data_IF_405149832274
#
_entry.id   IF_405149832274
#
_cell.length_a   1.000
_cell.length_b   1.000
_cell.length_c   1.000
_cell.angle_alpha   90.00
_cell.angle_beta   90.00
_cell.angle_gamma   90.00
#
_symmetry.space_group_name_H-M   'P 1'
#
loop_
_entity.id
_entity.type
_entity.pdbx_description
1 polymer ?
#
# COMPACT_ATOMS: atom_id res chain seq x y z
N UNK A 1 17.91 2.79 3.97
CA UNK A 1 17.03 2.37 5.19
C UNK A 1 15.41 2.41 4.71
N UNK A 2 14.88 1.15 4.85
CA UNK A 2 13.18 1.33 4.90
C UNK A 2 12.22 2.21 5.99
N UNK A 3 11.72 3.34 5.72
CA UNK A 3 11.01 3.79 6.12
C UNK A 3 9.04 3.55 6.42
N UNK A 4 9.05 2.41 7.41
CA UNK A 4 7.12 1.75 7.18
C UNK A 4 6.77 3.02 8.10
N UNK A 5 5.60 3.69 7.48
CA UNK A 5 4.44 4.86 8.58
C UNK A 5 3.55 3.98 8.68
N UNK A 6 3.20 3.92 9.25
CA UNK A 6 1.96 2.82 10.60
C UNK A 6 0.93 4.75 10.17
N UNK A 7 -0.55 3.86 9.65
CA UNK A 7 -1.69 4.61 9.86
C UNK A 7 -2.62 4.15 10.81
N UNK A 8 -2.34 3.49 11.86
CA UNK A 8 -3.27 2.96 12.61
C UNK A 8 -3.22 4.34 13.40
N UNK A 9 -4.67 4.74 14.00
CA UNK A 9 -5.10 5.92 15.03
C UNK A 9 -4.64 5.19 16.62
N UNK A 10 -4.55 4.45 16.66
CA UNK A 10 -4.29 3.67 17.85
C UNK A 10 -2.60 3.17 17.96
N UNK A 11 -1.45 3.14 18.36
CA UNK A 11 -0.38 2.25 18.48
C UNK A 11 -0.67 0.77 18.72
N UNK A 12 -1.80 0.83 19.99
CA UNK A 12 -2.15 -0.57 19.97
C UNK A 12 -2.44 -1.66 19.39
N UNK A 13 -2.70 -1.36 17.80
CA UNK A 13 -3.50 -1.57 16.78
C UNK A 13 -2.24 -2.26 15.88
N UNK A 14 -0.87 -1.69 16.18
CA UNK A 14 0.62 -1.59 14.85
C UNK A 14 1.03 -3.36 15.37
N UNK A 15 0.44 -3.75 16.31
CA UNK A 15 0.88 -5.31 16.22
C UNK A 15 0.17 -6.14 15.35
N UNK A 16 -1.31 -5.67 14.64
CA UNK A 16 -1.73 -6.32 13.46
C UNK A 16 -1.04 -6.17 12.43
N UNK A 17 -0.60 -5.00 11.68
CA UNK A 17 0.10 -4.94 10.26
C UNK A 17 1.08 -4.05 10.07
N UNK A 18 1.29 -3.58 11.27
CA UNK A 18 2.62 -2.60 10.86
C UNK A 18 3.95 -3.77 11.58
N UNK A 19 3.52 -4.39 13.01
CA UNK A 19 4.84 -5.26 13.47
C UNK A 19 5.10 -6.15 12.76
N UNK A 20 4.40 -7.07 11.72
CA UNK A 20 4.67 -7.88 10.70
C UNK A 20 5.78 -7.54 9.48
N UNK A 21 5.24 -5.75 9.00
CA UNK A 21 6.33 -5.15 8.04
C UNK A 21 7.71 -4.93 9.08
N UNK A 22 7.49 -4.07 9.95
CA UNK A 22 8.81 -3.61 10.44
C UNK A 22 9.95 -5.39 10.84
N UNK A 23 9.03 -6.50 11.09
CA UNK A 23 9.88 -7.57 11.26
C UNK A 23 10.42 -7.94 9.75
N UNK A 24 9.57 -7.55 8.09
CA UNK A 24 10.13 -8.33 7.28
C UNK A 24 10.91 -7.04 6.57
N UNK A 25 11.02 -5.72 7.13
CA UNK A 25 11.56 -4.73 6.28
C UNK A 25 13.11 -3.86 6.68
N UNK A 26 13.26 -4.76 8.13
CA UNK A 26 14.32 -4.31 8.89
C UNK A 26 14.12 -2.78 9.27
N UNK A 27 13.08 -1.75 9.39
CA UNK A 27 13.05 -0.53 9.07
C UNK A 27 13.15 0.45 10.54
N UNK A 28 13.13 1.79 10.11
CA UNK A 28 12.40 2.82 11.03
C UNK A 28 11.06 2.84 11.06
N UNK A 29 9.97 2.51 12.13
CA UNK A 29 8.68 2.47 11.53
C UNK A 29 8.32 4.31 12.42
N UNK A 30 7.52 4.98 11.63
CA UNK A 30 6.84 6.30 12.07
C UNK A 30 5.01 5.96 12.26
N UNK A 31 4.84 7.05 12.83
CA UNK A 31 3.07 6.64 13.33
C UNK A 31 2.67 8.40 12.26
N UNK A 32 1.84 8.14 11.48
CA UNK A 32 1.53 9.22 10.18
C UNK A 32 1.80 10.35 10.71
N UNK A 33 1.21 10.94 11.82
CA UNK A 33 1.34 12.49 12.67
C UNK A 33 2.58 12.80 12.67
N UNK A 34 3.58 11.90 12.45
CA UNK A 34 5.45 12.32 13.13
C UNK A 34 5.87 12.19 11.80
N UNK A 35 5.48 11.77 10.69
CA UNK A 35 6.59 11.83 9.48
C UNK A 35 6.66 13.38 9.71
N UNK A 36 8.47 13.26 9.57
CA UNK A 36 9.18 14.45 9.59
C UNK A 36 10.08 14.30 7.79
N UNK A 37 10.05 15.79 7.07
CA UNK A 37 10.91 15.50 6.05
C UNK A 37 12.17 15.03 6.26
N UNK A 38 12.90 14.89 7.57
CA UNK A 38 14.01 14.82 7.63
C UNK A 38 13.91 13.23 7.71
N UNK A 39 12.57 12.64 7.74
CA UNK A 39 12.67 10.85 7.95
C UNK A 39 12.55 10.48 6.25
N UNK A 40 11.71 11.36 5.34
CA UNK A 40 11.73 10.71 4.41
C UNK A 40 12.73 11.25 3.61
N UNK A 41 13.77 12.29 3.57
CA UNK A 41 14.79 12.24 2.81
C UNK A 41 16.32 11.42 3.50
N UNK A 42 16.01 10.37 4.53
CA UNK A 42 16.65 9.42 5.23
C UNK A 42 16.41 7.86 4.34
N UNK A 43 15.47 8.03 4.04
CA UNK A 43 14.67 6.67 3.39
C UNK A 43 14.73 6.59 2.13
N UNK A 44 15.89 5.29 1.35
CA UNK A 44 15.46 4.54 0.45
C UNK A 44 14.04 4.43 -0.45
N UNK A 45 13.22 4.04 0.95
CA UNK A 45 11.85 3.33 0.06
C UNK A 45 11.22 3.77 1.00
N UNK A 46 10.01 3.89 0.88
CA UNK A 46 8.61 3.53 2.33
C UNK A 46 7.39 2.82 1.75
N UNK A 47 7.20 2.12 2.98
CA UNK A 47 5.68 1.51 3.19
C UNK A 47 4.75 2.42 4.05
N UNK A 48 3.24 2.48 3.36
CA UNK A 48 2.55 2.87 3.77
C UNK A 48 1.57 1.65 4.60
N UNK A 49 1.57 1.21 5.64
CA UNK A 49 1.01 0.62 6.40
C UNK A 49 -0.61 0.47 6.10
N UNK A 50 -1.39 -0.81 6.13
CA UNK A 50 -2.21 -1.11 6.44
C UNK A 50 -2.70 -0.52 8.11
N UNK A 51 -4.07 -0.52 8.31
CA UNK A 51 -4.27 0.04 9.28
C UNK A 51 -5.57 -1.03 10.17
N UNK A 52 -6.30 -1.52 10.97
CA UNK A 52 -7.49 -2.18 12.24
C UNK A 52 -8.89 -1.75 10.88
N UNK A 53 -9.76 -2.28 10.68
CA UNK A 53 -10.69 -2.60 10.32
C UNK A 53 -11.65 -1.31 10.64
N UNK A 54 -12.32 -0.42 10.02
CA UNK A 54 -12.88 0.62 9.94
C UNK A 54 -11.87 1.97 10.52
N UNK A 55 -10.81 1.69 10.71
CA UNK A 55 -10.11 3.18 10.88
C UNK A 55 -9.75 3.73 9.80
N UNK A 56 -10.68 5.13 9.86
CA UNK A 56 -10.13 6.15 9.09
C UNK A 56 -9.63 7.16 9.17
N UNK A 57 -8.80 7.32 10.38
CA UNK A 57 -7.96 8.71 10.78
C UNK A 57 -7.15 9.19 10.17
N UNK A 58 -6.59 8.02 9.50
CA UNK A 58 -5.15 8.74 8.31
C UNK A 58 -5.72 9.21 7.08
N UNK A 59 -7.04 9.27 6.70
CA UNK A 59 -7.80 10.18 5.43
C UNK A 59 -7.33 11.56 6.10
N UNK A 60 -7.53 12.17 7.28
CA UNK A 60 -7.34 13.77 8.06
C UNK A 60 -6.32 14.68 8.12
N UNK A 61 -5.28 13.53 7.83
CA UNK A 61 -3.81 13.89 7.76
C UNK A 61 -3.47 14.46 6.42
N UNK A 62 -2.19 15.42 6.71
CA UNK A 62 -2.02 15.75 5.15
C UNK A 62 -0.62 14.80 5.23
N UNK A 63 -1.02 14.28 3.55
CA UNK A 63 -0.05 13.58 2.91
C UNK A 63 0.44 14.31 1.45
N UNK A 64 0.03 15.70 1.39
CA UNK A 64 0.40 16.20 0.30
C UNK A 64 1.98 16.53 -0.33
N UNK A 65 2.98 15.48 0.78
CA UNK A 65 4.59 15.41 0.61
C UNK A 65 4.64 14.32 -0.62
N UNK A 66 3.32 13.23 -0.78
CA UNK A 66 3.58 12.55 -1.55
C UNK A 66 3.95 12.63 -3.15
N UNK A 67 3.21 13.49 -3.24
CA UNK A 67 2.89 13.99 -4.22
C UNK A 67 5.08 14.44 -5.33
N UNK A 68 5.92 14.55 -4.43
CA UNK A 68 7.21 15.15 -4.48
C UNK A 68 7.82 14.41 -4.19
N UNK A 69 7.55 13.06 -3.76
CA UNK A 69 8.48 11.60 -3.05
C UNK A 69 9.06 11.42 -4.54
N UNK A 70 10.20 10.81 -4.62
CA UNK A 70 11.16 10.62 -5.72
C UNK A 70 11.84 8.96 -5.79
N UNK A 71 11.31 9.02 -4.47
CA UNK A 71 12.29 6.83 -3.75
C UNK A 71 10.74 6.00 -4.62
N UNK A 72 10.74 5.05 -4.06
CA UNK A 72 10.06 4.19 -4.62
C UNK A 72 9.13 4.18 -3.07
N UNK A 73 7.55 3.73 -3.09
CA UNK A 73 6.54 4.08 -2.24
C UNK A 73 5.53 2.84 -2.53
N UNK A 74 5.37 1.76 -1.30
CA UNK A 74 4.55 0.55 -1.36
C UNK A 74 3.22 1.14 -0.40
N UNK A 75 2.19 1.18 -0.75
CA UNK A 75 0.91 1.63 0.04
C UNK A 75 0.28 0.19 0.23
N UNK A 76 -0.63 0.11 1.33
CA UNK A 76 -1.04 -1.23 1.84
C UNK A 76 -2.18 -1.19 2.27
N UNK A 77 -3.23 -1.66 1.91
CA UNK A 77 -4.75 -1.60 2.73
C UNK A 77 -5.48 -0.14 2.77
N UNK A 78 -5.01 0.80 3.74
CA UNK A 78 -5.09 2.11 4.39
C UNK A 78 -3.94 2.76 3.60
N UNK A 79 -2.90 2.62 3.10
CA UNK A 79 -1.57 3.03 2.70
C UNK A 79 -1.77 3.19 1.15
N UNK A 80 -2.37 2.13 0.02
CA UNK A 80 -3.14 2.48 -1.13
C UNK A 80 -4.11 3.52 -1.12
N UNK A 81 -5.41 3.63 -0.07
CA UNK A 81 -6.03 4.94 -0.36
C UNK A 81 -5.52 6.02 -0.23
N UNK A 82 -4.85 6.16 0.61
CA UNK A 82 -3.26 7.33 0.83
C UNK A 82 -2.70 7.86 -0.33
N UNK A 83 -2.32 6.72 -1.04
CA UNK A 83 -1.62 7.38 -2.63
C UNK A 83 -2.21 7.53 -3.27
N UNK A 84 -3.62 6.63 -3.54
CA UNK A 84 -4.54 6.93 -4.51
C UNK A 84 -5.16 8.65 -3.87
N UNK A 85 -5.15 9.24 -2.95
CA UNK A 85 -5.83 10.19 -2.37
C UNK A 85 -4.88 11.55 -2.87
N UNK A 86 -3.27 11.26 -2.38
CA UNK A 86 -2.20 12.56 -2.33
C UNK A 86 -1.42 12.56 -3.49
N UNK A 87 -1.84 11.47 -4.51
CA UNK A 87 -1.00 11.46 -5.77
C UNK A 87 -2.38 11.07 -6.71
N UNK A 88 -2.94 12.32 -7.13
CA UNK A 88 -3.50 11.68 -8.17
C UNK A 88 -2.69 12.38 -9.70
N UNK A 89 -3.35 11.12 -10.32
CA UNK A 89 -2.75 11.00 -12.08
C UNK A 89 -3.91 11.47 -12.86
N UNK A 90 -5.10 10.92 -11.92
CA UNK A 90 -6.56 11.30 -12.76
C UNK A 90 -7.45 11.39 -11.84
N UNK A 91 -8.84 11.32 -12.02
CA UNK A 91 -10.22 12.22 -10.76
C UNK A 91 -10.07 10.15 -10.07
N UNK A 92 -9.64 10.16 -9.07
CA UNK A 92 -9.66 8.92 -8.22
C UNK A 92 -10.06 9.12 -6.41
N UNK A 93 -11.05 8.13 -6.50
CA UNK A 93 -12.03 8.14 -4.90
C UNK A 93 -11.76 6.73 -4.26
N UNK A 94 -12.49 7.13 -3.32
CA UNK A 94 -12.98 5.26 -2.51
C UNK A 94 -14.24 5.54 -2.65
N UNK A 95 -14.51 3.92 -3.02
CA UNK A 95 -15.90 3.52 -2.77
C UNK A 95 -16.25 2.67 -1.67
N UNK A 96 -17.44 2.61 -1.48
CA UNK A 96 -17.37 1.31 -0.24
C UNK A 96 -17.71 0.21 -1.13
N UNK A 97 -16.50 -0.75 -0.74
CA UNK A 97 -16.67 -2.08 -1.27
C UNK A 97 -15.97 -3.13 -0.24
N UNK A 98 -16.92 -3.92 0.60
CA UNK A 98 -15.99 -5.38 1.18
C UNK A 98 -15.41 -6.08 0.58
N UNK A 99 -14.46 -6.07 1.10
CA UNK A 99 -13.96 -7.58 0.84
C UNK A 99 -12.95 -7.94 1.94
N UNK A 100 -13.36 -9.21 2.73
CA UNK A 100 -12.54 -9.85 3.85
C UNK A 100 -12.54 -11.39 3.89
N UNK A 101 -11.46 -11.54 4.10
CA UNK A 101 -10.64 -12.63 4.66
C UNK A 101 -9.60 -13.16 3.39
N UNK A 102 -9.45 -14.23 3.14
CA UNK A 102 -8.60 -14.95 1.91
C UNK A 102 -9.26 -14.83 0.53
N UNK A 103 -8.83 -14.23 -0.48
CA UNK A 103 -9.44 -14.32 -1.53
C UNK A 103 -8.39 -14.76 -3.35
N UNK A 104 -8.79 -15.66 -4.09
CA UNK A 104 -7.60 -15.26 -5.29
C UNK A 104 -7.41 -13.85 -5.97
N UNK A 105 -6.35 -13.80 -6.07
CA UNK A 105 -5.60 -12.23 -6.57
C UNK A 105 -4.92 -12.95 -7.99
N UNK A 106 -5.39 -12.28 -9.28
CA UNK A 106 -4.95 -12.67 -10.14
C UNK A 106 -3.89 -11.59 -11.09
N UNK A 107 -2.95 -12.06 -11.27
CA UNK A 107 -1.83 -10.70 -11.87
C UNK A 107 -2.35 -10.28 -13.33
N UNK A 108 -2.54 -9.46 -13.89
CA UNK A 108 -3.16 -8.96 -15.43
C UNK A 108 -2.31 -8.23 -16.13
N UNK A 109 -1.33 -7.72 -15.44
CA UNK A 109 -0.18 -6.84 -15.91
C UNK A 109 1.24 -7.59 -15.20
N UNK A 110 2.32 -7.54 -16.41
CA UNK A 110 3.43 -7.91 -15.92
C UNK A 110 4.50 -6.23 -14.84
N UNK A 111 4.70 -7.32 -13.80
CA UNK A 111 5.29 -6.32 -12.77
C UNK A 111 6.39 -7.01 -11.82
N UNK A 112 6.83 -6.46 -11.19
CA UNK A 112 8.39 -6.87 -10.17
C UNK A 112 7.77 -7.11 -9.18
N UNK A 113 6.18 -6.94 -8.53
CA UNK A 113 5.89 -7.32 -7.20
C UNK A 113 5.40 -8.40 -7.26
N UNK A 114 4.58 -9.19 -8.33
CA UNK A 114 3.56 -10.55 -8.00
C UNK A 114 3.69 -10.78 -9.47
N UNK A 115 3.42 -12.29 -9.76
CA UNK A 115 3.32 -12.93 -10.68
C UNK A 115 2.21 -14.15 -10.91
N UNK A 116 1.18 -14.12 -11.93
CA UNK A 116 0.79 -15.75 -11.82
C UNK A 116 -0.87 -15.46 -10.84
N UNK A 117 -1.19 -16.45 -10.22
CA UNK A 117 -2.27 -16.16 -9.27
C UNK A 117 -2.34 -16.90 -7.91
N UNK A 118 -2.60 -16.02 -7.06
CA UNK A 118 -2.07 -16.40 -5.72
C UNK A 118 -3.28 -16.14 -4.41
N UNK A 119 -3.35 -16.31 -3.29
CA UNK A 119 -4.38 -16.69 -2.54
C UNK A 119 -3.58 -14.90 -1.71
N UNK A 120 -4.88 -13.96 -1.28
CA UNK A 120 -4.45 -12.96 -0.43
C UNK A 120 -5.42 -12.62 0.35
N UNK A 121 -4.81 -11.87 1.88
CA UNK A 121 -5.59 -11.49 2.83
C UNK A 121 -6.14 -10.29 2.77
N UNK A 122 -7.70 -9.90 2.42
CA UNK A 122 -8.29 -8.48 2.46
C UNK A 122 -8.95 -8.37 4.35
N UNK A 123 -8.74 -6.86 4.45
CA UNK A 123 -9.65 -6.72 5.54
C UNK A 123 -9.98 -5.06 5.24
N UNK A 124 -10.51 -4.74 4.18
CA UNK A 124 -11.35 -3.57 4.05
C UNK A 124 -12.96 -3.38 3.90
N UNK A 125 -13.74 -2.08 4.20
CA UNK A 125 -14.73 -1.79 3.67
C UNK A 125 -14.71 -0.74 2.68
N UNK A 126 -13.67 -0.26 2.41
CA UNK A 126 -13.61 1.42 1.43
C UNK A 126 -12.38 0.26 -0.02
N UNK A 127 -12.62 0.96 -1.29
CA UNK A 127 -11.67 0.48 -2.02
C UNK A 127 -11.45 1.59 -2.59
N UNK A 128 -10.39 1.27 -3.98
CA UNK A 128 -10.39 2.30 -4.54
C UNK A 128 -10.54 2.62 -5.83
N UNK A 129 -10.99 3.28 -6.86
CA UNK A 129 -11.75 3.71 -7.70
C UNK A 129 -11.32 4.68 -8.64
N UNK A 130 -11.00 4.17 -9.73
CA UNK A 130 -9.84 5.25 -10.70
C UNK A 130 -9.01 4.93 -11.56
N UNK A 131 -8.53 5.83 -12.30
CA UNK A 131 -7.58 5.21 -13.42
C UNK A 131 -5.85 4.83 -12.88
N UNK A 132 -5.51 4.03 -12.69
CA UNK A 132 -4.38 3.63 -12.38
C UNK A 132 -4.02 2.58 -13.44
N UNK A 133 -2.99 2.41 -13.67
CA UNK A 133 -2.04 0.39 -14.68
C UNK A 133 -2.39 -0.49 -13.63
N UNK A 134 -3.65 -0.99 -13.57
CA UNK A 134 -3.91 -1.73 -12.55
C UNK A 134 -2.86 -3.25 -13.31
N UNK A 135 -2.35 -3.88 -12.16
CA UNK A 135 -1.43 -4.75 -11.82
C UNK A 135 -2.19 -6.22 -11.55
N UNK A 136 -3.23 -5.75 -10.60
CA UNK A 136 -3.52 -7.32 -10.59
C UNK A 136 -5.34 -6.99 -9.88
N UNK A 137 -6.53 -7.74 -10.08
CA UNK A 137 -7.38 -8.37 -9.76
C UNK A 137 -8.05 -9.29 -8.70
N UNK A 138 -8.84 -8.80 -7.89
CA UNK A 138 -9.58 -9.54 -7.20
C UNK A 138 -10.75 -10.20 -7.79
N UNK A 139 -11.60 -11.64 -7.84
CA UNK A 139 -13.03 -11.95 -8.17
C UNK A 139 -13.99 -11.42 -7.18
N UNK A 140 -14.93 -10.77 -7.26
CA UNK A 140 -15.83 -9.98 -5.89
C UNK A 140 -16.99 -10.81 -6.93
N UNK A 141 -18.25 -10.95 -6.29
CA UNK A 141 -19.69 -11.45 -6.98
C UNK A 141 -20.26 -10.19 -7.54
N UNK A 142 -19.69 -9.24 -7.78
CA UNK A 142 -20.26 -8.23 -8.66
C UNK A 142 -19.04 -8.31 -9.98
N UNK A 143 -17.64 -9.10 -9.86
CA UNK A 143 -17.01 -9.07 -11.06
C UNK A 143 -15.68 -8.61 -10.14
N UNK A 144 -14.85 -8.91 -11.48
CA UNK A 144 -12.90 -8.44 -11.26
C UNK A 144 -13.12 -7.42 -10.50
N UNK A 145 -12.38 -6.75 -9.53
CA UNK A 145 -12.11 -5.59 -8.68
C UNK A 145 -10.17 -4.97 -9.09
N UNK A 146 -9.77 -3.85 -9.45
CA UNK A 146 -8.32 -3.59 -8.57
C UNK A 146 -8.15 -4.33 -7.49
N UNK A 147 -7.35 -4.35 -7.63
CA UNK A 147 -6.53 -4.67 -6.05
C UNK A 147 -4.86 -4.57 -6.03
N UNK A 148 -4.23 -4.51 -6.94
CA UNK A 148 -2.93 -3.86 -7.63
C UNK A 148 -2.73 -3.08 -8.40
N UNK A 149 -1.74 -2.08 -7.88
CA UNK A 149 -1.84 -0.77 -9.27
C UNK A 149 -0.21 -0.21 -8.86
N UNK A 150 0.09 0.29 -10.34
CA UNK A 150 1.49 1.11 -10.15
C UNK A 150 1.19 2.89 -10.53
N UNK A 151 2.00 3.75 -10.28
CA UNK A 151 1.81 5.00 -10.88
C UNK A 151 2.42 5.03 -12.48
N UNK A 152 1.89 5.31 -13.12
CA UNK A 152 2.74 4.92 -14.67
C UNK A 152 3.84 5.45 -14.76
N UNK A 153 3.86 6.39 -14.46
CA UNK A 153 5.55 7.00 -14.57
C UNK A 153 6.31 7.19 -13.23
N UNK A 154 6.26 6.52 -11.78
CA UNK A 154 6.64 6.80 -10.95
C UNK A 154 6.91 5.53 -10.00
N UNK A 155 7.84 4.89 -9.31
CA UNK A 155 7.68 3.71 -8.48
C UNK A 155 7.06 3.45 -7.04
N UNK A 156 5.40 4.26 -7.39
CA UNK A 156 4.46 4.22 -6.70
C UNK A 156 3.90 3.22 -6.73
N UNK A 157 3.57 2.07 -5.48
CA UNK A 157 2.63 1.00 -6.11
C UNK A 157 1.80 0.57 -4.79
N UNK A 158 0.42 0.05 -4.55
CA UNK A 158 -0.11 -0.07 -3.91
C UNK A 158 -1.26 -1.16 -4.09
N UNK A 159 -1.39 -2.23 -3.29
CA UNK A 159 -2.13 -3.55 -2.64
C UNK A 159 -3.41 -2.90 -1.90
N UNK A 160 -4.78 -3.92 -2.19
CA UNK A 160 -5.48 -3.25 -1.53
C UNK A 160 -5.61 -4.91 0.07
N UNK A 161 -4.50 -5.87 -0.24
CA UNK A 161 -4.86 -7.09 0.79
C UNK A 161 -3.53 -6.71 1.35
N UNK A 162 -3.46 -7.76 2.30
CA UNK A 162 -2.46 -7.06 3.33
C UNK A 162 -1.25 -8.40 3.16
N UNK A 163 0.10 -8.34 2.44
CA UNK A 163 0.57 -8.82 1.97
C UNK A 163 1.82 -9.52 3.11
N UNK A 164 1.61 -8.87 4.02
CA UNK A 164 2.53 -8.94 5.33
C UNK A 164 1.93 -10.40 6.07
N UNK A 165 0.92 -10.49 5.77
CA UNK A 165 -0.38 -11.63 6.01
C UNK A 165 0.17 -13.00 5.71
N UNK A 166 0.12 -12.84 3.81
CA UNK A 166 -0.01 -14.25 3.32
C UNK A 166 1.29 -14.52 2.06
N UNK A 167 1.56 -12.73 2.14
CA UNK A 167 2.37 -12.63 1.23
C UNK A 167 3.65 -11.65 1.07
N UNK A 168 4.71 -12.33 1.92
CA UNK A 168 5.55 -11.78 2.50
C UNK A 168 6.66 -11.18 1.20
N UNK A 169 6.39 -12.25 0.41
CA UNK A 169 7.38 -12.04 -1.24
C UNK A 169 7.32 -10.92 -1.79
N UNK A 170 5.77 -10.14 -1.72
CA UNK A 170 5.81 -9.21 -2.55
C UNK A 170 6.37 -7.78 -1.72
N UNK A 171 6.31 -7.98 -0.25
CA UNK A 171 7.50 -6.54 0.18
C UNK A 171 8.84 -7.37 -0.20
N UNK A 172 8.87 -8.16 -0.02
CA UNK A 172 10.28 -8.75 -0.41
C UNK A 172 10.83 -8.21 -2.11
N UNK A 173 10.29 -8.16 -2.74
CA UNK A 173 10.14 -7.98 -4.06
C UNK A 173 10.36 -6.31 -4.36
N UNK A 174 9.49 -5.86 -3.35
CA UNK A 174 9.44 -4.24 -3.16
C UNK A 174 10.28 -3.99 -2.62
N UNK A 175 11.50 -4.33 -1.72
CA UNK A 175 12.44 -4.04 -1.26
C UNK A 175 13.84 -4.40 -2.33
N UNK A 176 13.63 -5.02 -2.92
CA UNK A 176 14.66 -5.58 -3.94
C UNK A 176 14.80 -4.62 -5.26
N UNK A 177 13.91 -3.56 -5.20
CA UNK A 177 13.91 -2.81 -6.10
C UNK A 177 14.89 -1.96 -6.20
N UNK A 178 15.74 -2.00 -7.64
CA UNK A 178 16.77 -1.10 -8.02
C UNK A 178 16.55 0.44 -7.75
N UNK A 179 17.37 1.44 -7.01
CA UNK A 179 16.72 2.27 -6.94
C UNK A 179 18.34 3.08 -7.27
N UNK A 180 18.69 2.97 -8.32
CA UNK A 180 20.40 3.37 -9.11
C UNK A 180 19.90 3.63 -10.00
N UNK A 181 18.54 3.13 -10.70
CA UNK A 181 18.36 3.62 -12.14
C UNK A 181 16.96 4.87 -12.80
N UNK A 182 17.00 6.05 -11.47
CA UNK A 182 16.44 7.39 -11.47
C UNK A 182 17.30 8.26 -11.75
#
# INVERSE_FOLDING_TARGET
>A
MTLVISTCAEELSEPEFVTPLARIARCHVKHYRSVSPKDIAKADRIIISGTALKDFAYLDSDWSWLKDVKIPVLGICAGWQVLLQAVPTYPVGLVDDVVIGPREVEVIASNPLATGRFSAYFLHTKNGAGVFDVLAVVNTLEGPVPCMFKHPSRELYGCSFHPEVMNEEIIQNFLDLDTEAL
#
